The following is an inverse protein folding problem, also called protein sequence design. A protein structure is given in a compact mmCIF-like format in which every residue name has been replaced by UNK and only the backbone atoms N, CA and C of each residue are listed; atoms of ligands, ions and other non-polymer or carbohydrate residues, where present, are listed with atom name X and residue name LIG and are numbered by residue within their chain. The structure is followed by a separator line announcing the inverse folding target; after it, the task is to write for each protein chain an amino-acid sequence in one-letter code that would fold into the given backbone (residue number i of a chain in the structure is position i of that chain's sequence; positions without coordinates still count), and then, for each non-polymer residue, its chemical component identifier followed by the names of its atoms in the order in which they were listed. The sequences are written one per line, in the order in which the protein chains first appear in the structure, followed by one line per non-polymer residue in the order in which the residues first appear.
data_IF_274736567745
#
_entry.id   IF_274736567745
#
_cell.length_a   1.000
_cell.length_b   1.000
_cell.length_c   1.000
_cell.angle_alpha   90.00
_cell.angle_beta   90.00
_cell.angle_gamma   90.00
#
_symmetry.space_group_name_H-M   'P 1'
#
loop_
_entity.id
_entity.type
_entity.pdbx_description
1 polymer ?
#
# COMPACT_ATOMS: atom_id res chain seq x y z
N UNK A 1 27.17 21.45 20.29
CA UNK A 1 27.57 21.78 18.92
C UNK A 1 28.44 20.65 18.35
N UNK A 2 27.82 19.54 17.02
CA UNK A 2 28.57 18.86 16.64
C UNK A 2 27.54 18.28 15.37
N UNK A 3 27.26 19.26 14.26
CA UNK A 3 27.24 18.93 13.41
C UNK A 3 28.37 17.88 12.18
N UNK A 4 27.71 16.66 12.43
CA UNK A 4 28.39 15.70 11.44
C UNK A 4 27.89 15.92 10.36
N UNK A 5 28.55 16.08 9.04
CA UNK A 5 28.38 15.91 8.08
C UNK A 5 28.07 14.59 7.32
N UNK A 6 26.70 14.65 7.13
CA UNK A 6 26.15 13.59 6.35
C UNK A 6 26.68 14.05 5.06
N UNK A 7 27.03 13.18 4.71
CA UNK A 7 27.58 13.08 3.22
C UNK A 7 26.72 12.08 2.51
N UNK A 8 25.61 13.13 2.02
CA UNK A 8 24.70 12.60 0.44
C UNK A 8 25.55 12.39 -0.10
N UNK A 9 25.29 10.94 -0.46
CA UNK A 9 25.48 9.77 -1.24
C UNK A 9 24.07 9.57 -2.18
N UNK A 10 24.37 10.30 -3.20
CA UNK A 10 23.86 10.16 -4.37
C UNK A 10 24.72 9.28 -5.58
N UNK A 11 24.25 8.04 -5.45
CA UNK A 11 25.12 7.07 -6.08
C UNK A 11 24.22 6.84 -7.69
N UNK A 12 24.34 8.37 -8.09
CA UNK A 12 23.55 7.96 -9.67
C UNK A 12 24.84 8.11 -10.87
N UNK A 13 24.47 6.46 -11.24
CA UNK A 13 25.13 6.06 -12.12
C UNK A 13 23.95 6.16 -13.98
N UNK A 14 24.11 7.07 -14.53
CA UNK A 14 23.46 7.32 -15.64
C UNK A 14 24.21 6.41 -16.89
N UNK A 15 23.42 5.79 -17.24
CA UNK A 15 24.33 4.82 -18.57
C UNK A 15 23.61 5.92 -19.54
N UNK A 16 24.86 6.47 -20.48
CA UNK A 16 24.27 7.12 -21.83
C UNK A 16 23.62 7.10 -22.77
N UNK A 17 22.76 6.57 -23.17
CA UNK A 17 21.82 6.26 -24.28
C UNK A 17 20.79 5.66 -23.99
N UNK A 18 20.36 5.65 -22.63
CA UNK A 18 18.88 5.23 -22.72
C UNK A 18 17.70 6.23 -22.53
N UNK A 19 16.66 5.93 -22.75
CA UNK A 19 15.26 6.61 -22.69
C UNK A 19 13.78 6.31 -21.83
N UNK A 20 14.54 5.53 -20.62
CA UNK A 20 13.20 4.87 -20.17
C UNK A 20 12.14 6.00 -20.06
N UNK A 21 11.16 5.16 -20.36
CA UNK A 21 9.75 5.74 -20.27
C UNK A 21 8.82 5.50 -19.58
N UNK A 22 9.55 4.41 -18.18
CA UNK A 22 9.09 3.94 -17.03
C UNK A 22 9.75 4.18 -15.67
N UNK A 23 9.10 4.17 -14.57
CA UNK A 23 10.45 4.73 -13.31
C UNK A 23 9.38 3.70 -12.29
N UNK A 24 10.00 2.65 -11.93
CA UNK A 24 9.89 1.96 -10.58
C UNK A 24 10.37 2.42 -9.20
N UNK A 25 9.58 2.91 -8.33
CA UNK A 25 9.45 3.82 -7.10
C UNK A 25 9.75 2.61 -6.33
N UNK A 26 10.64 2.43 -5.50
CA UNK A 26 10.82 1.74 -4.59
C UNK A 26 11.19 2.43 -2.76
N UNK A 27 10.48 3.07 -2.09
CA UNK A 27 10.86 3.20 -0.54
C UNK A 27 10.95 2.27 0.21
N UNK A 28 12.44 2.10 0.94
CA UNK A 28 12.79 1.01 1.58
C UNK A 28 13.30 1.53 3.19
N UNK A 29 13.29 0.45 4.26
CA UNK A 29 13.32 1.15 4.91
C UNK A 29 13.46 -0.48 6.06
N UNK A 30 14.58 -1.27 6.19
CA UNK A 30 14.86 -2.66 7.28
C UNK A 30 14.20 -3.36 6.38
N UNK A 31 14.46 -4.10 5.18
CA UNK A 31 14.00 -4.83 4.07
C UNK A 31 14.99 -6.26 3.90
N UNK A 32 16.12 -6.21 4.71
CA UNK A 32 17.05 -7.11 4.39
C UNK A 32 16.75 -8.97 3.81
N UNK A 33 15.08 -9.02 4.81
CA UNK A 33 14.67 -10.65 4.38
C UNK A 33 14.43 -9.79 2.85
N UNK A 34 14.18 -9.36 2.11
CA UNK A 34 13.15 -9.10 0.95
C UNK A 34 14.19 -8.27 -0.22
N UNK A 35 14.68 -7.59 -0.10
CA UNK A 35 15.25 -7.00 -0.95
C UNK A 35 16.08 -7.54 -2.14
N UNK A 36 16.69 -8.59 -1.76
CA UNK A 36 17.62 -8.99 -3.47
C UNK A 36 16.04 -9.47 -3.58
N UNK A 37 15.31 -10.53 -3.41
CA UNK A 37 14.30 -10.74 -3.86
C UNK A 37 13.08 -9.96 -5.20
N UNK A 38 13.19 -8.79 -4.00
CA UNK A 38 12.19 -7.75 -4.75
C UNK A 38 12.76 -7.06 -6.02
N UNK A 39 14.77 -7.03 -5.99
CA UNK A 39 15.52 -6.30 -7.13
C UNK A 39 15.37 -7.50 -8.12
N UNK A 40 15.82 -8.81 -7.63
CA UNK A 40 15.95 -9.64 -8.86
C UNK A 40 14.40 -9.98 -9.36
N UNK A 41 13.53 -9.65 -9.08
CA UNK A 41 12.05 -10.13 -9.94
C UNK A 41 11.59 -8.59 -10.48
N UNK A 42 12.51 -7.11 -9.97
CA UNK A 42 12.48 -5.99 -10.85
C UNK A 42 13.52 -6.10 -12.08
N UNK A 43 14.42 -6.84 -11.91
CA UNK A 43 15.91 -6.97 -13.09
C UNK A 43 15.38 -7.77 -13.82
N UNK A 44 14.46 -9.05 -13.49
CA UNK A 44 14.07 -10.19 -14.38
C UNK A 44 12.96 -10.02 -15.37
N UNK A 45 12.89 -8.67 -15.99
CA UNK A 45 11.04 -8.23 -16.63
C UNK A 45 11.49 -8.88 -18.16
N UNK A 46 10.23 -9.19 -18.94
CA UNK A 46 10.05 -9.17 -20.32
C UNK A 46 10.34 -8.31 -20.92
N UNK A 47 9.82 -6.71 -20.56
CA UNK A 47 10.23 -5.64 -21.29
C UNK A 47 11.87 -5.39 -21.78
N UNK A 48 12.01 -4.54 -23.00
CA UNK A 48 13.02 -3.74 -22.78
C UNK A 48 13.86 -3.30 -21.66
N UNK A 49 14.78 -3.68 -20.99
CA UNK A 49 15.18 -3.34 -20.06
C UNK A 49 15.81 -1.53 -19.65
N UNK A 50 15.95 -1.53 -21.13
CA UNK A 50 16.41 0.07 -21.34
C UNK A 50 14.84 1.19 -21.63
N UNK A 51 13.96 0.29 -21.34
CA UNK A 51 12.13 1.15 -21.22
C UNK A 51 11.88 1.62 -19.83
N UNK A 52 13.15 0.96 -18.51
CA UNK A 52 12.56 1.07 -17.90
C UNK A 52 13.89 1.73 -17.04
N UNK A 53 13.55 2.39 -15.70
CA UNK A 53 14.94 2.34 -14.76
C UNK A 53 13.56 1.92 -13.36
N UNK A 54 14.56 1.66 -12.26
CA UNK A 54 14.31 1.33 -10.20
C UNK A 54 15.16 2.24 -9.95
N UNK A 55 14.39 3.10 -8.88
CA UNK A 55 14.65 4.08 -8.10
C UNK A 55 14.90 3.75 -7.02
N UNK A 56 15.48 3.32 -6.00
CA UNK A 56 15.16 2.63 -4.10
C UNK A 56 15.69 4.04 -3.88
N UNK A 57 14.76 4.14 -2.59
CA UNK A 57 14.99 5.23 -1.99
C UNK A 57 15.16 4.87 -0.27
N UNK A 58 16.08 5.25 0.02
CA UNK A 58 16.36 4.75 1.56
C UNK A 58 16.23 5.18 2.33
N UNK A 59 15.30 4.90 3.42
CA UNK A 59 14.70 5.46 4.98
C UNK A 59 15.53 5.41 5.78
N UNK A 60 17.06 4.85 5.89
CA UNK A 60 18.24 5.15 6.67
C UNK A 60 18.05 4.21 7.23
N UNK A 61 17.70 2.85 6.74
CA UNK A 61 18.05 1.38 7.04
C UNK A 61 19.04 0.86 8.19
N UNK A 62 18.61 0.50 8.95
CA UNK A 62 19.39 0.23 10.22
C UNK A 62 20.55 -1.42 10.11
N UNK A 63 19.71 -2.33 9.40
CA UNK A 63 19.97 -3.93 9.09
C UNK A 63 21.20 -3.87 7.78
N UNK A 64 20.95 -4.73 7.22
CA UNK A 64 21.81 -5.62 6.23
C UNK A 64 21.07 -5.00 4.86
N UNK A 65 20.24 -3.89 5.09
CA UNK A 65 19.33 -3.33 3.22
C UNK A 65 20.36 -2.84 2.52
N UNK A 66 21.07 -1.84 3.18
CA UNK A 66 21.77 -1.07 2.26
C UNK A 66 23.39 -1.88 1.80
N UNK A 67 23.62 -2.87 2.55
CA UNK A 67 24.68 -3.60 2.11
C UNK A 67 24.19 -5.30 0.61
N UNK A 68 23.22 -5.79 1.55
CA UNK A 68 22.58 -6.14 0.36
C UNK A 68 22.16 -5.70 -1.21
N UNK A 69 21.86 -4.38 -0.78
CA UNK A 69 21.67 -3.76 -1.98
C UNK A 69 22.71 -3.23 -3.12
N UNK A 70 23.76 -2.47 -2.15
CA UNK A 70 25.11 -2.23 -2.86
C UNK A 70 25.57 -3.35 -3.45
N UNK A 71 25.80 -4.68 -3.03
CA UNK A 71 26.47 -5.67 -3.37
C UNK A 71 25.87 -6.05 -4.76
N UNK A 72 24.09 -6.54 -4.89
CA UNK A 72 23.40 -6.73 -5.92
C UNK A 72 23.58 -5.47 -7.13
N UNK A 73 23.99 -4.44 -7.06
CA UNK A 73 23.88 -3.00 -7.77
C UNK A 73 25.58 -3.32 -8.29
N UNK A 74 26.53 -3.92 -7.69
CA UNK A 74 27.99 -4.06 -7.92
C UNK A 74 27.97 -5.23 -8.96
N UNK A 75 27.18 -6.00 -8.21
CA UNK A 75 27.42 -7.23 -9.37
C UNK A 75 26.57 -7.06 -10.54
N UNK A 76 25.39 -6.04 -10.92
CA UNK A 76 24.76 -5.28 -11.93
C UNK A 76 25.22 -4.36 -12.70
N UNK A 77 26.36 -4.40 -12.64
CA UNK A 77 26.85 -2.88 -12.60
C UNK A 77 27.09 -2.56 -14.54
N UNK A 78 26.91 -3.36 -15.22
CA UNK A 78 27.18 -2.98 -16.53
C UNK A 78 25.87 -3.69 -16.99
N UNK A 79 24.77 -3.95 -16.21
CA UNK A 79 23.58 -4.62 -16.69
C UNK A 79 22.63 -3.71 -16.87
N UNK A 80 21.27 -3.72 -17.98
CA UNK A 80 19.78 -2.73 -17.42
C UNK A 80 19.11 -3.72 -16.84
N UNK A 81 18.12 -3.37 -15.89
CA UNK A 81 17.58 -1.79 -16.47
C UNK A 81 18.51 -1.15 -14.92
N UNK A 82 18.88 0.38 -15.42
CA UNK A 82 19.40 1.36 -14.37
C UNK A 82 18.77 1.44 -13.08
N UNK A 83 19.39 1.23 -11.78
CA UNK A 83 19.21 1.48 -10.48
C UNK A 83 19.87 2.38 -9.90
N UNK A 84 19.22 3.66 -9.73
CA UNK A 84 19.33 4.33 -8.86
C UNK A 84 19.21 4.30 -7.19
N UNK A 85 19.71 4.71 -6.61
CA UNK A 85 19.80 4.42 -4.86
C UNK A 85 20.02 6.42 -4.47
N UNK A 86 18.81 6.57 -3.39
CA UNK A 86 18.59 7.82 -2.84
C UNK A 86 18.49 7.82 -1.66
N UNK A 87 18.47 8.75 -0.50
CA UNK A 87 18.60 9.04 0.51
C UNK A 87 17.25 9.85 1.02
N UNK A 88 16.59 9.10 2.00
CA UNK A 88 15.46 9.61 2.53
C UNK A 88 15.76 10.17 4.00
N UNK A 89 15.90 11.26 4.30
CA UNK A 89 16.54 11.45 5.90
C UNK A 89 15.07 11.86 6.09
N UNK A 90 13.91 12.20 5.97
CA UNK A 90 12.57 12.38 6.23
C UNK A 90 11.91 10.64 6.54
N UNK A 91 12.52 9.34 6.32
CA UNK A 91 11.89 8.22 6.68
C UNK A 91 10.30 8.35 6.36
N UNK A 92 9.79 8.74 5.78
CA UNK A 92 8.38 8.60 5.06
C UNK A 92 8.44 8.59 3.72
N UNK A 93 7.39 7.55 3.32
CA UNK A 93 6.92 7.24 2.11
C UNK A 93 6.35 8.43 0.74
N UNK A 94 5.94 9.57 1.28
CA UNK A 94 5.90 10.95 0.50
C UNK A 94 6.92 11.15 0.66
N UNK A 95 8.36 11.34 0.65
CA UNK A 95 9.13 12.29 0.79
C UNK A 95 10.17 11.51 -0.01
N UNK A 96 9.93 9.79 0.04
CA UNK A 96 10.93 9.11 -1.11
C UNK A 96 10.43 9.05 -2.38
N UNK A 97 9.14 9.25 -2.47
CA UNK A 97 8.17 9.36 -3.68
C UNK A 97 8.91 10.26 -4.34
N UNK A 98 8.67 11.72 -3.51
CA UNK A 98 8.64 13.21 -4.15
C UNK A 98 10.55 13.02 -4.35
N UNK A 99 11.22 12.47 -3.75
CA UNK A 99 12.65 12.66 -3.75
C UNK A 99 12.84 12.26 -5.14
N UNK A 100 12.39 10.42 -5.06
CA UNK A 100 12.27 9.70 -6.76
C UNK A 100 11.80 11.01 -8.02
N UNK A 101 10.48 11.42 -7.77
CA UNK A 101 10.00 11.99 -8.62
C UNK A 101 11.13 13.46 -9.18
N UNK A 102 11.98 14.25 -8.30
CA UNK A 102 13.17 15.04 -8.66
C UNK A 102 13.99 14.59 -8.93
N UNK A 103 14.47 13.66 -9.37
CA UNK A 103 15.93 12.22 -9.65
C UNK A 103 15.11 11.97 -11.31
N UNK A 104 13.77 12.20 -11.59
CA UNK A 104 13.50 11.27 -12.48
C UNK A 104 14.36 12.02 -14.32
N UNK A 105 14.30 11.26 -15.00
CA UNK A 105 14.73 11.91 -16.74
C UNK A 105 13.71 12.24 -17.25
N UNK A 106 13.50 13.18 -17.57
CA UNK A 106 12.51 13.86 -18.52
C UNK A 106 11.56 12.93 -19.90
N UNK A 107 12.85 11.49 -20.07
CA UNK A 107 11.82 10.30 -21.04
C UNK A 107 10.99 10.03 -20.28
N UNK A 108 11.04 9.91 -18.45
CA UNK A 108 9.87 8.98 -17.85
C UNK A 108 8.57 9.66 -17.82
N UNK A 109 7.74 9.08 -18.61
CA UNK A 109 6.16 9.45 -18.36
C UNK A 109 5.40 8.75 -17.34
N UNK A 110 5.78 6.85 -16.93
CA UNK A 110 5.09 6.57 -15.95
C UNK A 110 5.83 6.60 -14.85
N UNK A 111 5.09 6.67 -13.90
CA UNK A 111 6.13 6.40 -12.10
C UNK A 111 4.74 5.35 -11.58
N UNK A 112 5.74 4.26 -11.51
CA UNK A 112 4.84 2.82 -10.55
C UNK A 112 5.36 2.77 -8.92
N UNK A 113 4.72 2.61 -8.47
CA UNK A 113 4.77 2.73 -7.09
C UNK A 113 4.83 1.29 -6.86
N UNK A 114 5.93 0.82 -5.82
CA UNK A 114 6.43 -0.54 -5.54
C UNK A 114 6.70 -0.15 -3.85
N UNK A 115 7.08 -1.49 -3.08
CA UNK A 115 7.46 -1.50 -1.71
C UNK A 115 8.61 -2.59 -2.16
N UNK A 116 9.45 -2.37 -1.23
CA UNK A 116 10.70 -3.70 -0.82
C UNK A 116 10.32 -5.08 -0.60
N UNK A 117 9.08 -5.22 -0.03
CA UNK A 117 8.40 -6.39 0.48
C UNK A 117 7.52 -7.01 -0.60
N UNK A 118 7.23 -6.58 -1.65
CA UNK A 118 6.55 -6.90 -2.96
C UNK A 118 7.11 -7.89 -4.22
N UNK A 119 6.70 -8.74 -4.82
CA UNK A 119 7.44 -10.05 -5.35
C UNK A 119 6.13 -9.35 -6.87
N UNK A 120 7.05 -9.54 -7.53
CA UNK A 120 6.07 -9.52 -9.51
C UNK A 120 6.86 -10.74 -10.26
N UNK A 121 5.46 -10.98 -11.08
CA UNK A 121 6.22 -11.93 -12.33
C UNK A 121 6.78 -11.07 -13.44
N UNK A 122 7.76 -11.93 -14.07
CA UNK A 122 8.61 -11.30 -15.18
C UNK A 122 7.99 -10.69 -16.28
N UNK A 123 6.52 -11.07 -16.71
CA UNK A 123 6.06 -10.00 -17.52
C UNK A 123 4.77 -8.92 -17.09
N UNK A 124 5.03 -8.82 -15.64
CA UNK A 124 4.61 -7.79 -14.39
C UNK A 124 4.55 -6.79 -15.23
N UNK A 125 5.85 -5.78 -15.72
CA UNK A 125 6.04 -4.20 -16.61
C UNK A 125 5.51 -4.38 -17.89
N UNK A 126 5.01 -5.35 -18.44
CA UNK A 126 4.59 -5.25 -19.53
C UNK A 126 3.10 -5.55 -19.67
N UNK A 127 2.82 -6.62 -18.58
CA UNK A 127 1.31 -6.23 -18.54
C UNK A 127 0.77 -4.77 -18.01
N UNK A 128 1.49 -4.17 -17.08
CA UNK A 128 0.93 -2.95 -16.88
C UNK A 128 1.33 -2.24 -17.86
N UNK A 129 2.29 -1.83 -18.50
CA UNK A 129 1.78 -0.88 -19.74
C UNK A 129 0.79 -1.31 -20.95
N UNK A 130 0.46 -2.70 -20.70
CA UNK A 130 -0.51 -2.97 -21.85
C UNK A 130 -1.78 -2.68 -21.47
N UNK A 131 -2.24 -2.79 -19.56
CA UNK A 131 -3.34 -2.37 -18.92
C UNK A 131 -3.32 -0.94 -19.29
N UNK A 132 -2.26 -0.61 -19.29
CA UNK A 132 -2.41 1.47 -19.22
C UNK A 132 -2.97 1.43 -20.90
N UNK A 133 -2.78 0.74 -21.77
CA UNK A 133 -2.86 1.69 -23.07
C UNK A 133 -4.39 0.67 -23.01
N UNK A 134 -5.13 -0.24 -22.52
CA UNK A 134 -6.36 -0.89 -22.79
C UNK A 134 -7.40 0.55 -21.64
N UNK A 135 -6.44 1.00 -20.73
CA UNK A 135 -7.33 1.50 -19.83
C UNK A 135 -7.54 2.82 -20.41
N UNK A 136 -6.85 3.80 -21.32
CA UNK A 136 -6.65 4.45 -22.19
C UNK A 136 -7.48 4.81 -23.19
N UNK A 137 -7.53 3.66 -23.76
CA UNK A 137 -8.54 3.76 -24.63
C UNK A 137 -10.00 3.89 -24.22
N UNK A 138 -10.24 2.98 -22.86
CA UNK A 138 -11.62 3.87 -22.21
C UNK A 138 -12.14 4.78 -21.72
N UNK A 139 -10.49 5.31 -21.18
CA UNK A 139 -10.41 6.70 -20.01
C UNK A 139 -10.20 8.00 -20.70
N UNK A 140 -9.23 7.84 -21.44
CA UNK A 140 -8.59 8.66 -22.66
C UNK A 140 -7.57 9.87 -21.84
N UNK A 141 -7.29 10.86 -21.75
CA UNK A 141 -6.37 11.51 -21.13
C UNK A 141 -6.89 11.53 -20.12
N UNK A 142 -8.12 11.56 -19.46
CA UNK A 142 -7.88 11.42 -17.60
C UNK A 142 -7.81 10.63 -17.44
N UNK A 143 -7.21 9.33 -17.62
CA UNK A 143 -6.68 8.40 -16.92
C UNK A 143 -5.40 8.54 -16.18
N UNK A 144 -4.86 9.33 -14.67
CA UNK A 144 -4.20 9.55 -13.89
C UNK A 144 -3.42 8.66 -13.63
N UNK A 145 -4.06 7.58 -13.18
CA UNK A 145 -3.51 6.24 -12.22
C UNK A 145 -4.10 5.02 -12.24
N UNK A 146 -3.72 4.16 -12.57
CA UNK A 146 -3.47 2.49 -12.77
C UNK A 146 -3.35 1.79 -11.50
N UNK A 147 -4.02 1.04 -10.75
CA UNK A 147 -3.74 0.13 -9.88
C UNK A 147 -3.89 -1.57 -10.44
N UNK A 148 -2.72 -2.13 -9.95
CA UNK A 148 -2.77 -3.88 -10.21
C UNK A 148 -3.71 -4.30 -9.07
N UNK A 149 -3.63 -5.56 -9.31
CA UNK A 149 -4.65 -6.79 -8.38
C UNK A 149 -3.54 -7.32 -7.60
N UNK A 150 -3.71 -7.15 -5.89
CA UNK A 150 -2.93 -7.93 -5.07
C UNK A 150 -3.48 -8.81 -4.89
N UNK A 151 -2.66 -10.20 -4.61
CA UNK A 151 -2.83 -11.58 -4.71
C UNK A 151 -2.58 -11.64 -3.29
N UNK A 152 -3.30 -12.85 -2.88
CA UNK A 152 -3.14 -13.42 -1.77
C UNK A 152 -1.03 -13.68 -1.34
N UNK A 153 -0.62 -13.61 -0.23
CA UNK A 153 0.80 -13.79 0.07
C UNK A 153 0.68 -15.49 -0.07
N UNK A 154 1.57 -15.88 -0.84
CA UNK A 154 2.05 -17.66 -1.26
C UNK A 154 3.06 -18.75 -0.61
N UNK A 155 4.00 -17.23 0.24
CA UNK A 155 4.52 -17.75 1.33
C UNK A 155 4.30 -17.52 2.57
N UNK A 156 2.92 -18.03 2.53
CA UNK A 156 2.46 -17.78 4.43
C UNK A 156 3.51 -19.19 4.96
N UNK A 157 4.17 -19.45 5.92
CA UNK A 157 4.59 -20.01 6.59
C UNK A 157 3.89 -20.83 8.52
N UNK A 158 3.32 -19.57 8.48
CA UNK A 158 2.47 -19.53 9.84
C UNK A 158 0.97 -19.77 9.87
N UNK A 159 0.44 -19.90 10.83
CA UNK A 159 -0.94 -20.49 10.90
C UNK A 159 -1.58 -19.00 11.18
N UNK A 160 -0.84 -18.23 11.83
CA UNK A 160 -1.10 -16.67 12.45
C UNK A 160 -1.09 -15.68 11.07
N UNK A 161 0.01 -15.91 9.74
CA UNK A 161 -0.31 -15.14 8.29
C UNK A 161 -1.54 -15.39 7.98
N UNK A 162 -1.41 -16.75 7.76
CA UNK A 162 -2.74 -17.92 7.13
C UNK A 162 -4.07 -16.84 7.71
N UNK A 163 -4.58 -16.76 8.75
CA UNK A 163 -5.47 -15.75 9.76
C UNK A 163 -5.43 -14.53 9.43
N UNK A 164 -4.58 -13.87 9.14
CA UNK A 164 -4.32 -12.87 8.70
C UNK A 164 -4.76 -12.36 7.36
N UNK A 165 -4.05 -13.26 6.80
CA UNK A 165 -4.56 -13.25 5.23
C UNK A 165 -5.92 -13.67 4.89
N UNK A 166 -6.44 -14.34 6.06
CA UNK A 166 -8.13 -14.69 5.61
C UNK A 166 -8.88 -13.74 5.75
N UNK A 167 -8.56 -12.83 6.86
CA UNK A 167 -9.03 -11.43 7.50
C UNK A 167 -9.32 -10.62 6.71
N UNK A 168 -7.52 -10.25 5.80
CA UNK A 168 -7.60 -9.07 4.92
C UNK A 168 -8.07 -9.81 3.38
N UNK A 169 -8.35 -11.23 2.65
CA UNK A 169 -9.31 -11.59 2.18
C UNK A 169 -10.83 -11.22 2.41
N UNK A 170 -11.42 -11.18 3.69
CA UNK A 170 -12.89 -11.20 3.77
C UNK A 170 -13.19 -9.85 3.22
N UNK A 171 -13.97 -9.78 2.84
CA UNK A 171 -14.96 -8.21 2.69
C UNK A 171 -15.06 -7.05 3.70
N UNK A 172 -14.94 -8.06 5.19
CA UNK A 172 -15.46 -7.12 6.25
C UNK A 172 -13.86 -6.97 6.55
N UNK A 173 -12.58 -7.31 5.75
CA UNK A 173 -11.54 -6.61 6.21
C UNK A 173 -11.17 -5.69 5.31
N UNK A 174 -11.50 -5.89 4.06
CA UNK A 174 -10.48 -4.92 2.78
C UNK A 174 -12.38 -4.03 2.24
N UNK A 175 -13.47 -4.37 2.84
CA UNK A 175 -14.42 -3.73 2.03
C UNK A 175 -13.78 -3.60 0.73
N UNK A 176 -14.03 -2.38 0.00
CA UNK A 176 -14.08 -1.71 -1.03
C UNK A 176 -12.40 -1.30 -1.63
N UNK A 177 -11.48 -1.60 -0.42
CA UNK A 177 -9.99 -0.88 -0.37
C UNK A 177 -9.14 -1.58 -1.69
N UNK A 178 -8.08 -1.35 -1.39
CA UNK A 178 -7.14 -2.27 -2.10
C UNK A 178 -6.79 -3.52 -2.13
N UNK A 179 -7.58 -4.39 -1.23
CA UNK A 179 -7.06 -5.39 -1.79
C UNK A 179 -8.96 -6.23 -1.76
N UNK A 180 -9.60 -5.51 -2.28
CA UNK A 180 -11.06 -5.56 -2.64
C UNK A 180 -10.86 -6.65 -4.18
N UNK A 181 -11.39 -7.32 -4.23
CA UNK A 181 -11.83 -8.40 -5.38
C UNK A 181 -12.60 -7.83 -6.23
N UNK A 182 -11.62 -7.63 -8.23
CA UNK A 182 -12.06 -7.51 -9.25
C UNK A 182 -11.77 -8.08 -10.25
N UNK A 183 -12.57 -8.77 -11.29
CA UNK A 183 -12.27 -9.18 -12.45
C UNK A 183 -11.93 -8.72 -13.91
N UNK A 184 -12.38 -7.14 -13.74
CA UNK A 184 -12.56 -6.66 -15.03
C UNK A 184 -11.73 -5.26 -14.64
N UNK A 185 -11.50 -4.67 -15.73
CA UNK A 185 -10.72 -3.20 -15.88
C UNK A 185 -12.39 -2.09 -15.39
N UNK A 186 -12.27 -1.55 -14.14
CA UNK A 186 -13.23 -0.76 -13.46
C UNK A 186 -12.10 0.48 -12.69
N UNK A 187 -13.31 1.75 -12.96
CA UNK A 187 -13.11 2.76 -12.06
C UNK A 187 -12.80 2.36 -10.09
N UNK A 188 -12.36 3.08 -10.07
CA UNK A 188 -11.81 3.03 -8.30
C UNK A 188 -11.40 4.39 -7.57
N UNK A 189 -11.49 4.42 -6.35
CA UNK A 189 -11.33 5.81 -5.52
C UNK A 189 -9.68 5.07 -4.99
N UNK A 190 -9.26 3.49 -4.98
CA UNK A 190 -8.06 3.45 -4.05
C UNK A 190 -7.90 2.64 -4.74
N UNK A 191 -6.68 2.76 -5.59
CA UNK A 191 -6.46 1.92 -6.67
C UNK A 191 -4.90 1.07 -5.82
N UNK A 192 -4.34 0.00 -5.85
CA UNK A 192 -2.97 -0.26 -5.10
C UNK A 192 -1.86 -0.44 -6.44
N UNK A 193 -0.80 -0.09 -6.05
CA UNK A 193 0.44 -0.17 -6.73
C UNK A 193 0.71 0.32 -8.30
N UNK A 194 0.14 1.97 -8.04
CA UNK A 194 -0.29 2.66 -8.75
C UNK A 194 0.82 2.97 -9.74
N UNK A 195 0.25 2.40 -11.37
CA UNK A 195 1.01 3.33 -12.34
C UNK A 195 0.07 4.71 -12.80
N UNK A 196 1.11 5.72 -11.93
CA UNK A 196 0.58 7.19 -12.47
C UNK A 196 1.37 7.10 -13.57
N UNK A 197 0.61 8.73 -14.37
CA UNK A 197 1.16 9.42 -15.21
C UNK A 197 1.97 10.55 -14.45
N UNK A 198 2.39 10.30 -14.63
CA UNK A 198 4.06 11.78 -14.57
C UNK A 198 3.52 13.09 -14.15
N UNK A 199 2.89 13.52 -15.34
CA UNK A 199 2.40 14.74 -15.83
C UNK A 199 1.37 15.54 -14.41
N UNK A 200 0.33 14.39 -14.29
CA UNK A 200 -0.93 14.59 -13.34
C UNK A 200 -0.10 14.97 -11.88
N UNK A 201 0.77 13.92 -11.58
CA UNK A 201 1.05 13.94 -10.04
C UNK A 201 2.22 15.10 -10.00
N UNK A 202 2.82 15.36 -10.69
CA UNK A 202 3.55 17.00 -10.89
C UNK A 202 2.94 18.12 -10.93
N UNK A 203 1.59 18.23 -11.66
CA UNK A 203 0.59 19.24 -11.76
C UNK A 203 -0.12 19.71 -10.09
N UNK A 204 -0.08 18.33 -9.75
CA UNK A 204 -0.72 18.06 -8.15
C UNK A 204 0.27 18.11 -7.30
N UNK A 205 1.70 18.44 -7.22
CA UNK A 205 2.32 18.84 -6.74
C UNK A 205 2.87 17.33 -5.71
N UNK A 206 3.02 16.26 -5.98
CA UNK A 206 3.34 15.13 -5.81
C UNK A 206 2.87 14.57 -4.37
N UNK A 207 3.42 13.64 -3.97
CA UNK A 207 2.91 13.22 -2.81
C UNK A 207 2.89 13.82 -1.59
N UNK A 208 1.26 14.12 -0.65
CA UNK A 208 1.94 15.39 0.44
C UNK A 208 2.32 15.20 1.48
N UNK A 209 3.72 15.38 2.33
CA UNK A 209 4.30 15.03 2.82
C UNK A 209 3.60 14.79 4.64
N UNK A 210 2.78 15.49 4.89
CA UNK A 210 1.78 15.46 6.08
C UNK A 210 1.19 14.17 6.66
N UNK A 211 1.33 13.29 5.28
CA UNK A 211 0.79 11.90 5.46
C UNK A 211 1.58 11.23 5.43
N UNK A 212 2.18 10.84 6.72
CA UNK A 212 3.16 9.62 6.61
C UNK A 212 1.96 7.93 6.44
N UNK A 213 0.93 7.60 6.74
CA UNK A 213 0.36 6.76 6.10
C UNK A 213 -0.97 7.30 5.54
N UNK A 214 -1.73 6.42 4.48
CA UNK A 214 -2.78 7.24 3.78
C UNK A 214 -2.20 7.98 2.51
N UNK A 215 -0.94 8.33 2.21
CA UNK A 215 -0.61 9.19 1.47
C UNK A 215 -1.12 8.58 0.17
N UNK A 216 -1.10 7.65 -0.53
CA UNK A 216 -1.62 7.15 -1.49
C UNK A 216 -3.28 7.55 -1.94
N UNK A 217 -4.04 7.21 -0.82
CA UNK A 217 -5.72 7.70 -0.66
C UNK A 217 -5.74 9.00 -0.41
N UNK A 218 -4.56 10.18 -0.18
CA UNK A 218 -4.59 11.38 -0.24
C UNK A 218 -4.68 12.09 -1.74
N UNK A 219 -3.58 11.26 -2.36
CA UNK A 219 -2.98 11.62 -3.63
C UNK A 219 -4.26 11.26 -4.53
N UNK A 220 -4.64 10.14 -4.51
CA UNK A 220 -6.10 9.63 -5.01
C UNK A 220 -7.23 10.53 -4.90
N UNK A 221 -7.34 11.35 -3.78
CA UNK A 221 -8.71 12.19 -3.66
C UNK A 221 -8.00 13.63 -4.28
N UNK A 222 -6.78 14.13 -4.21
CA UNK A 222 -6.44 15.20 -5.36
C UNK A 222 -6.68 15.08 -6.65
N UNK A 223 -6.34 13.53 -7.25
CA UNK A 223 -6.76 13.11 -8.93
C UNK A 223 -8.09 13.28 -8.63
N UNK A 224 -9.14 13.07 -7.77
CA UNK A 224 -10.37 12.58 -8.62
C UNK A 224 -11.16 13.60 -8.26
N UNK A 225 -10.71 14.96 -7.25
CA UNK A 225 -11.04 16.40 -7.01
C UNK A 225 -10.33 17.07 -8.40
N UNK A 226 -9.27 16.67 -8.83
CA UNK A 226 -8.94 17.59 -10.08
C UNK A 226 -9.69 16.75 -11.50
N UNK A 227 -10.66 16.13 -11.50
CA UNK A 227 -11.75 15.57 -12.54
C UNK A 227 -10.48 14.47 -13.34
N UNK A 228 -9.31 14.04 -12.55
CA UNK A 228 -9.13 12.55 -13.47
C UNK A 228 -9.88 11.30 -12.62
N UNK A 229 -9.64 10.43 -13.57
CA UNK A 229 -9.68 9.24 -13.36
C UNK A 229 -8.94 8.48 -12.56
N UNK A 230 -9.14 7.52 -11.78
CA UNK A 230 -8.55 6.15 -11.40
C UNK A 230 -8.87 5.23 -11.58
N UNK A 231 -8.27 4.64 -12.71
CA UNK A 231 -8.78 2.59 -12.47
C UNK A 231 -7.74 1.66 -11.85
N UNK A 232 -8.33 0.34 -12.38
CA UNK A 232 -7.96 -0.84 -11.69
C UNK A 232 -7.74 -2.10 -12.67
N UNK A 233 -6.90 -2.51 -12.95
CA UNK A 233 -7.10 -3.71 -13.96
C UNK A 233 -6.44 -5.03 -13.28
N UNK A 234 -7.22 -6.36 -13.50
CA UNK A 234 -7.05 -7.27 -13.14
C UNK A 234 -5.51 -8.19 -14.14
N UNK A 235 -5.20 -7.46 -14.99
CA UNK A 235 -4.20 -7.96 -16.03
C UNK A 235 -3.16 -8.19 -15.36
N UNK A 236 -2.37 -7.61 -14.72
CA UNK A 236 -1.38 -7.09 -13.99
C UNK A 236 -1.20 -7.61 -12.11
N UNK A 237 -0.45 -8.78 -11.98
CA UNK A 237 -0.55 -8.72 -10.51
C UNK A 237 0.44 -9.23 -9.81
N UNK A 238 0.37 -8.60 -7.96
CA UNK A 238 1.43 -8.31 -7.22
C UNK A 238 1.04 -8.79 -6.23
N UNK A 239 1.96 -9.68 -5.45
CA UNK A 239 1.92 -10.13 -3.95
C UNK A 239 3.09 -9.08 -2.86
N UNK A 240 2.42 -8.95 -2.21
CA UNK A 240 3.78 -8.60 -1.18
C UNK A 240 3.31 -9.40 0.15
N UNK A 241 4.81 -9.37 0.93
CA UNK A 241 4.47 -9.71 2.36
C UNK A 241 3.67 -8.80 3.41
N UNK A 242 2.52 -9.48 3.97
CA UNK A 242 1.91 -8.74 4.66
C UNK A 242 2.79 -9.03 6.46
N UNK A 243 1.62 -8.79 7.17
CA UNK A 243 1.78 -8.78 8.79
C UNK A 243 2.04 -9.92 9.27
N UNK A 244 3.28 -10.46 9.87
CA UNK A 244 3.08 -11.95 10.39
C UNK A 244 2.64 -12.08 11.96
N UNK A 245 2.79 -11.23 12.86
CA UNK A 245 2.19 -11.33 14.38
C UNK A 245 0.60 -10.55 14.35
N UNK A 246 -0.47 -10.96 15.31
CA UNK A 246 -0.97 -10.03 15.96
C UNK A 246 -1.31 -8.60 16.66
N UNK A 247 0.42 -8.48 17.36
CA UNK A 247 0.47 -7.47 17.20
C UNK A 247 0.99 -6.06 16.66
N UNK A 248 1.00 -6.69 15.46
CA UNK A 248 1.71 -5.68 14.06
C UNK A 248 0.53 -5.02 13.54
N UNK A 249 0.03 -5.91 13.08
CA UNK A 249 -1.40 -6.63 12.75
C UNK A 249 -2.77 -5.46 13.61
N UNK A 250 -2.77 -5.24 14.55
CA UNK A 250 -3.15 -4.78 15.33
C UNK A 250 -2.72 -3.28 15.52
N UNK A 251 -1.44 -2.92 15.89
CA UNK A 251 -0.67 -1.75 14.88
C UNK A 251 -0.84 -0.90 13.98
N UNK A 252 -1.31 -2.14 12.53
CA UNK A 252 -1.29 -1.42 11.67
C UNK A 252 -3.02 -0.89 11.84
N UNK A 253 -4.08 -1.48 12.16
CA UNK A 253 -5.43 -1.37 12.36
C UNK A 253 -5.16 0.24 13.00
N UNK A 254 -4.99 0.52 14.21
CA UNK A 254 -4.64 1.65 14.66
C UNK A 254 -4.61 2.37 13.72
N UNK A 255 -3.19 2.43 13.26
CA UNK A 255 -2.61 3.82 12.59
C UNK A 255 -3.47 3.64 11.16
N UNK A 256 -3.85 2.89 10.46
CA UNK A 256 -5.38 2.76 9.69
C UNK A 256 -6.40 4.07 10.16
N UNK A 257 -6.86 3.55 11.09
CA UNK A 257 -8.31 4.23 12.08
C UNK A 257 -7.71 5.56 11.72
N UNK A 258 -6.56 6.07 12.69
CA UNK A 258 -5.86 7.10 13.04
C UNK A 258 -5.61 8.33 12.00
N UNK A 259 -5.59 7.93 11.08
CA UNK A 259 -5.15 8.15 9.43
C UNK A 259 -6.54 8.45 8.69
N UNK A 260 -7.51 8.03 8.67
CA UNK A 260 -8.30 7.86 8.55
C UNK A 260 -9.45 9.27 8.81
N UNK A 261 -9.29 9.52 10.27
CA UNK A 261 -9.58 10.77 10.57
C UNK A 261 -8.96 11.78 10.20
N UNK A 262 -7.67 11.69 9.81
CA UNK A 262 -6.96 13.07 9.12
C UNK A 262 -7.77 13.01 7.68
N UNK A 263 -7.91 11.99 7.20
CA UNK A 263 -8.37 11.97 5.68
C UNK A 263 -9.25 12.33 5.49
N UNK A 264 -10.39 11.73 6.44
CA UNK A 264 -12.24 12.48 6.45
C UNK A 264 -12.17 14.01 6.45
N UNK A 265 -11.57 14.19 7.95
CA UNK A 265 -11.49 15.84 8.03
C UNK A 265 -10.41 16.58 6.99
N UNK A 266 -10.25 16.08 5.96
CA UNK A 266 -9.55 17.20 4.76
C UNK A 266 -10.51 16.91 3.46
N UNK A 267 -11.06 15.83 3.55
CA UNK A 267 -11.59 14.75 2.11
C UNK A 267 -13.29 14.18 2.97
N UNK A 268 -14.11 15.02 3.49
CA UNK A 268 -15.39 14.29 3.64
C UNK A 268 -15.94 13.68 2.60
N UNK A 269 -15.50 13.74 1.70
CA UNK A 269 -16.24 12.88 -0.02
C UNK A 269 -15.31 11.02 0.17
N UNK A 270 -14.82 11.65 1.20
CA UNK A 270 -13.57 9.82 1.24
C UNK A 270 -14.84 9.28 2.69
N UNK A 271 -15.61 9.44 3.15
CA UNK A 271 -15.66 8.36 4.39
C UNK A 271 -16.79 7.25 3.45
N UNK A 272 -16.56 6.09 4.16
CA UNK A 272 -17.56 5.31 4.29
C UNK A 272 -17.94 4.55 5.12
N UNK A 273 -19.57 4.49 5.11
CA UNK A 273 -20.18 3.97 6.30
C UNK A 273 -19.64 2.75 6.59
N UNK A 274 -19.53 2.09 5.95
CA UNK A 274 -19.11 0.45 6.33
C UNK A 274 -17.75 0.71 6.58
N UNK A 275 -16.70 1.15 6.87
CA UNK A 275 -15.64 1.85 7.79
C UNK A 275 -15.66 2.00 9.19
N UNK A 276 -17.57 2.89 9.25
CA UNK A 276 -17.76 3.12 10.46
C UNK A 276 -19.12 2.32 11.72
N UNK A 277 -19.27 1.30 10.88
CA UNK A 277 -20.26 0.22 11.31
C UNK A 277 -20.12 -0.44 12.59
N UNK A 278 -18.51 -0.81 12.87
CA UNK A 278 -18.04 -0.93 14.06
C UNK A 278 -17.89 -0.32 15.62
N UNK A 279 -18.25 1.28 15.17
CA UNK A 279 -17.78 1.90 16.15
C UNK A 279 -19.59 2.72 16.22
N UNK A 280 -20.22 2.60 15.39
CA UNK A 280 -21.58 2.60 15.00
C UNK A 280 -22.59 1.18 15.99
N UNK A 281 -22.15 0.48 15.72
CA UNK A 281 -22.32 -0.72 16.48
C UNK A 281 -22.32 -0.80 17.60
N UNK A 282 -20.82 -0.96 18.42
CA UNK A 282 -20.83 0.09 19.80
C UNK A 282 -21.26 1.11 20.49
N UNK A 283 -21.73 1.98 19.34
CA UNK A 283 -22.16 2.93 20.64
C UNK A 283 -23.89 3.05 20.35
N UNK A 284 -24.35 2.39 19.64
CA UNK A 284 -25.90 1.39 19.64
C UNK A 284 -25.75 0.55 20.57
N UNK A 285 -25.18 -0.61 20.82
CA UNK A 285 -25.07 -1.50 22.32
C UNK A 285 -25.08 -0.59 23.45
N UNK A 286 -23.63 0.57 23.86
CA UNK A 286 -23.54 0.98 24.85
C UNK A 286 -25.21 2.08 24.80
N UNK A 287 -25.96 2.86 23.89
CA UNK A 287 -26.88 3.38 24.17
C UNK A 287 -28.17 2.67 24.63
N UNK A 288 -28.05 1.86 24.13
CA UNK A 288 -29.67 0.55 24.68
C UNK A 288 -29.30 -0.28 25.90
N UNK A 289 -28.49 -0.08 26.19
CA UNK A 289 -27.70 -1.07 27.73
C UNK A 289 -27.91 0.51 28.46
N UNK A 290 -27.15 1.42 28.48
CA UNK A 290 -27.35 2.75 29.21
C UNK A 290 -29.56 2.81 29.79
N UNK A 291 -30.15 2.76 28.41
CA UNK A 291 -31.63 2.95 28.51
C UNK A 291 -31.80 1.67 29.11
N UNK A 292 -31.45 0.67 29.72
CA UNK A 292 -31.77 -0.75 29.84
C UNK A 292 -32.87 -1.40 29.12
N UNK A 293 -32.24 -1.44 27.65
CA UNK A 293 -33.29 -1.76 26.81
C UNK A 293 -33.17 -3.66 27.00
N UNK A 294 -34.06 -3.85 26.59
CA UNK A 294 -34.11 -5.77 26.45
C UNK A 294 -33.53 -5.87 25.39
N UNK A 295 -33.02 -5.55 24.50
CA UNK A 295 -32.42 -5.47 22.99
C UNK A 295 -30.91 -5.17 23.39
N UNK A 296 -30.19 -4.45 24.50
CA UNK A 296 -29.07 -3.94 24.19
C UNK A 296 -27.67 -5.23 23.50
N UNK A 297 -27.99 -6.39 23.75
CA UNK A 297 -27.13 -7.34 23.53
C UNK A 297 -27.04 -7.30 21.93
N UNK A 298 -28.38 -6.81 20.79
CA UNK A 298 -28.61 -7.76 19.78
C UNK A 298 -27.73 -7.53 18.75
N UNK A 299 -27.02 -6.06 18.72
CA UNK A 299 -25.74 -5.59 17.77
C UNK A 299 -24.80 -6.27 18.10
N UNK A 300 -24.44 -6.97 19.43
CA UNK A 300 -23.11 -7.89 19.41
C UNK A 300 -23.63 -8.91 18.85
N UNK A 301 -24.36 -9.38 19.48
CA UNK A 301 -25.02 -11.01 18.81
C UNK A 301 -24.70 -11.06 16.87
N UNK A 302 -25.28 -10.12 16.48
CA UNK A 302 -25.77 -9.94 14.87
C UNK A 302 -24.03 -9.79 14.54
N UNK A 303 -23.26 -8.54 15.17
CA UNK A 303 -21.86 -8.95 14.95
C UNK A 303 -21.03 -10.21 14.74
N UNK A 304 -20.98 -11.09 15.96
CA UNK A 304 -20.45 -12.13 16.27
C UNK A 304 -20.84 -13.22 15.70
N UNK A 305 -22.39 -13.01 14.90
CA UNK A 305 -22.86 -14.07 14.09
C UNK A 305 -22.26 -13.49 12.69
N UNK A 306 -21.85 -12.86 12.20
CA UNK A 306 -21.95 -12.26 10.92
C UNK A 306 -20.22 -12.87 10.98
N UNK A 307 -19.41 -12.67 12.04
CA UNK A 307 -18.35 -13.14 12.23
C UNK A 307 -17.89 -14.87 11.91
N UNK A 308 -18.88 -15.31 12.85
CA UNK A 308 -18.99 -16.46 12.19
C UNK A 308 -18.95 -17.18 11.28
N UNK A 309 -19.71 -16.84 10.69
CA UNK A 309 -20.11 -17.12 9.08
C UNK A 309 -19.13 -17.04 7.80
N UNK A 310 -18.34 -15.64 8.19
CA UNK A 310 -17.34 -15.46 7.93
C UNK A 310 -16.20 -16.47 7.70
N UNK A 311 -15.90 -16.61 9.10
CA UNK A 311 -15.39 -17.48 9.53
C UNK A 311 -14.99 -18.93 9.03
N UNK A 312 -16.46 -19.46 8.99
CA UNK A 312 -16.66 -20.79 8.09
C UNK A 312 -16.15 -20.44 6.52
N UNK A 313 -16.65 -19.30 6.06
CA UNK A 313 -16.28 -19.49 4.22
C UNK A 313 -14.98 -19.28 4.18
N UNK A 314 -14.30 -18.21 5.32
CA UNK A 314 -12.63 -18.10 4.64
C UNK A 314 -12.09 -19.65 5.15
N UNK A 315 -12.71 -20.67 5.73
CA UNK A 315 -12.13 -21.84 6.41
C UNK A 315 -11.90 -22.90 5.35
N UNK A 316 -13.54 -23.11 4.48
CA UNK A 316 -13.89 -23.56 3.93
C UNK A 316 -12.25 -22.43 2.58
N UNK A 317 -12.11 -21.58 2.24
CA UNK A 317 -11.63 -21.13 0.69
C UNK A 317 -10.24 -21.37 1.26
N UNK A 318 -9.66 -21.50 2.39
CA UNK A 318 -8.28 -21.65 2.69
C UNK A 318 -8.07 -22.98 2.78
N UNK A 319 -8.84 -23.82 2.56
CA UNK A 319 -8.59 -25.05 3.14
C UNK A 319 -8.23 -25.18 4.69
N UNK A 320 -8.30 -24.44 5.58
CA UNK A 320 -7.70 -24.93 6.85
C UNK A 320 -8.83 -24.52 8.15
N UNK A 321 -9.08 -25.34 8.83
CA UNK A 321 -10.40 -25.50 10.38
C UNK A 321 -9.94 -24.42 11.34
N UNK A 322 -8.23 -24.26 11.11
CA UNK A 322 -7.94 -23.21 12.08
C UNK A 322 -8.51 -21.58 11.63
N UNK A 323 -8.24 -21.47 10.68
CA UNK A 323 -8.94 -20.29 10.15
C UNK A 323 -10.43 -20.06 10.59
N UNK A 324 -11.43 -20.98 11.15
CA UNK A 324 -12.53 -21.15 11.23
C UNK A 324 -12.39 -19.92 12.89
N UNK A 325 -11.52 -19.79 13.89
CA UNK A 325 -11.77 -18.99 14.86
C UNK A 325 -10.77 -17.76 14.21
N UNK A 326 -9.77 -18.33 13.78
CA UNK A 326 -8.68 -17.30 13.51
C UNK A 326 -8.55 -16.40 12.47
N UNK A 327 -9.64 -16.00 11.64
CA UNK A 327 -10.14 -14.82 10.66
C UNK A 327 -11.46 -13.86 11.55
N UNK A 328 -12.25 -14.49 12.33
CA UNK A 328 -12.80 -14.16 13.55
C UNK A 328 -11.97 -12.96 14.26
N UNK A 329 -11.05 -13.61 14.48
CA UNK A 329 -10.43 -13.29 16.08
C UNK A 329 -9.48 -11.94 14.86
N UNK A 330 -8.68 -11.88 14.18
CA UNK A 330 -7.91 -10.91 13.41
C UNK A 330 -9.10 -10.22 12.85
N UNK A 331 -10.14 -9.92 12.38
CA UNK A 331 -11.58 -9.06 12.16
C UNK A 331 -11.34 -8.36 13.50
N UNK A 332 -12.10 -9.21 14.49
CA UNK A 332 -12.09 -8.25 15.87
C UNK A 332 -11.17 -7.58 16.22
N UNK A 333 -10.08 -7.52 15.90
CA UNK A 333 -8.62 -7.20 16.41
C UNK A 333 -8.48 -5.63 15.51
N UNK A 334 -8.88 -6.08 13.91
CA UNK A 334 -8.77 -5.19 13.47
C UNK A 334 -9.96 -3.71 13.71
N UNK A 335 -11.03 -4.11 13.44
CA UNK A 335 -12.31 -3.84 13.88
C UNK A 335 -12.34 -2.60 14.80
N UNK A 336 -11.80 -3.44 16.13
CA UNK A 336 -11.40 -2.77 17.55
C UNK A 336 -10.38 -1.91 17.60
N UNK A 337 -9.10 -2.17 16.84
CA UNK A 337 -8.10 -1.18 17.15
C UNK A 337 -8.20 -0.14 15.88
N UNK A 338 -8.62 -0.41 14.57
CA UNK A 338 -9.16 0.83 13.75
C UNK A 338 -10.34 2.23 14.19
N UNK A 339 -11.60 1.27 15.11
CA UNK A 339 -12.09 2.44 15.86
C UNK A 339 -11.59 2.89 16.93
N UNK A 340 -10.31 2.43 17.76
CA UNK A 340 -9.60 3.33 18.54
C UNK A 340 -8.63 4.10 17.68
N UNK A 341 -8.03 3.74 16.76
CA UNK A 341 -7.55 4.65 16.06
C UNK A 341 -8.31 6.09 15.56
N UNK A 342 -9.79 5.35 15.06
CA UNK A 342 -10.18 6.98 14.56
C UNK A 342 -10.81 7.79 16.10
N UNK A 343 -10.74 7.54 17.13
CA UNK A 343 -11.12 7.93 18.28
C UNK A 343 -9.83 8.67 18.54
N UNK A 344 -8.61 8.38 18.63
CA UNK A 344 -7.62 8.44 19.11
C UNK A 344 -7.17 10.12 18.02
N UNK A 345 -7.23 9.50 16.42
CA UNK A 345 -7.12 10.45 15.63
C UNK A 345 -8.15 11.50 15.61
N UNK A 346 -9.02 11.34 16.24
CA UNK A 346 -10.17 13.04 16.17
C UNK A 346 -9.65 13.44 17.60
N UNK A 347 -9.38 13.27 18.41
CA UNK A 347 -9.00 14.00 19.38
C UNK A 347 -7.29 14.74 19.52
N UNK A 348 -6.64 13.85 19.20
CA UNK A 348 -4.93 14.05 18.96
C UNK A 348 -4.93 14.55 17.60
N UNK A 349 -4.13 16.14 17.53
CA UNK A 349 -3.54 16.87 16.42
C UNK A 349 -2.11 16.69 16.55
N UNK A 350 -1.37 16.20 15.20
CA UNK A 350 -0.40 16.12 15.11
C UNK A 350 -0.28 14.46 14.56
N UNK A 351 1.26 14.32 13.95
CA UNK A 351 1.64 12.79 13.49
C UNK A 351 2.30 12.40 14.97
N UNK A 352 1.53 11.06 14.93
CA UNK A 352 2.14 9.80 15.82
C UNK A 352 3.68 9.73 15.30
N UNK A 353 4.19 9.89 17.14
CA UNK A 353 5.69 9.67 16.84
C UNK A 353 6.37 8.58 16.66
N UNK A 354 5.41 7.59 16.66
CA UNK A 354 5.59 6.03 17.00
C UNK A 354 5.29 5.65 15.62
N UNK A 355 4.96 6.00 14.21
CA UNK A 355 4.50 5.31 12.93
C UNK A 355 5.24 5.16 12.59
N UNK A 356 6.63 5.57 13.05
CA UNK A 356 7.60 5.59 12.21
C UNK A 356 8.42 4.02 12.50
N UNK A 357 8.04 2.95 11.59
CA UNK A 357 8.82 1.37 11.61
C UNK A 357 10.33 1.38 12.97
#
# INVERSE_FOLDING_TARGET
MKHKNQKHFNETRIVNGTQPELAVVVPIYNEEEHIERCLEALFNQTIDSRQYLVIVVDGGSTDQTLELLRKFMQQHSNEMPEIILLDNPERSVSHARNIAMGALPNSVRFILEHIGHAFVQEDYLELRLRAWKEAEQNFGEKLAGLGAKVLPDSSLSTRREVWIESAISSWLGHGDGQFAKFDKLETTNTPAFVLHRRACVEELGGWNPEFITSQDSELSMRILNAGYILARSPMATIQMKKRSTLSQWWRMGHRYGFWRTKLIRKYPSRVRFVELLPLIGLLLTLALFLTNHRFSMLPLVLYFGVLIIEGIFQAIRFRSFSVLLGCPLCLVSLHTSFTIGLIDGSIRKGSFARDRR
#
